data_IF_008583604707
#
_entry.id   IF_008583604707
#
_cell.length_a   1.000
_cell.length_b   1.000
_cell.length_c   1.000
_cell.angle_alpha   90.00
_cell.angle_beta   90.00
_cell.angle_gamma   90.00
#
_symmetry.space_group_name_H-M   'P 1'
#
loop_
_entity.id
_entity.type
_entity.pdbx_description
1 polymer ?
#
# COMPACT_ATOMS: atom_id res chain seq x y z
N UNK A 1 -72.39 37.58 53.55
CA UNK A 1 -72.91 38.47 52.18
C UNK A 1 -72.26 39.14 52.05
N UNK A 2 -71.70 39.42 50.66
CA UNK A 2 -72.34 38.59 49.38
C UNK A 2 -70.70 39.39 48.25
N UNK A 3 -70.55 38.67 47.68
CA UNK A 3 -69.54 39.51 46.14
C UNK A 3 -69.79 40.10 45.90
N UNK A 4 -68.97 41.24 45.22
CA UNK A 4 -69.10 42.08 43.91
C UNK A 4 -67.73 42.13 43.42
N UNK A 5 -67.32 42.10 42.08
CA UNK A 5 -66.60 42.31 41.53
C UNK A 5 -66.31 43.40 40.95
N UNK A 6 -65.14 43.93 40.50
CA UNK A 6 -64.52 45.35 39.72
C UNK A 6 -63.64 45.11 39.20
N UNK A 7 -63.71 45.56 38.07
CA UNK A 7 -63.57 45.22 36.33
C UNK A 7 -62.21 46.41 35.98
N UNK A 8 -61.04 45.89 35.15
CA UNK A 8 -60.53 46.41 34.27
C UNK A 8 -59.18 47.42 35.06
N UNK A 9 -58.18 47.00 34.63
CA UNK A 9 -57.38 47.02 33.68
C UNK A 9 -55.94 46.48 32.71
N UNK A 10 -55.81 46.45 31.68
CA UNK A 10 -55.04 46.06 30.76
C UNK A 10 -53.77 47.16 31.02
N UNK A 11 -53.05 46.56 31.19
CA UNK A 11 -51.60 47.19 30.74
C UNK A 11 -50.59 46.43 30.09
N UNK A 12 -49.79 46.41 28.83
CA UNK A 12 -48.61 45.58 27.93
C UNK A 12 -47.73 45.57 28.81
N UNK A 13 -46.87 44.47 28.71
CA UNK A 13 -45.46 44.13 27.90
C UNK A 13 -44.43 44.14 29.62
N UNK A 14 -43.71 43.32 29.62
CA UNK A 14 -42.06 43.30 29.50
C UNK A 14 -41.82 42.44 29.97
N UNK A 15 -41.17 41.28 28.69
CA UNK A 15 -39.74 40.43 28.93
C UNK A 15 -40.12 39.51 30.10
N UNK A 16 -40.38 37.86 29.46
CA UNK A 16 -39.18 37.12 29.32
C UNK A 16 -37.94 37.15 29.96
N UNK A 17 -37.84 36.12 31.10
CA UNK A 17 -36.66 35.31 31.81
C UNK A 17 -36.73 34.05 31.80
N UNK A 18 -36.27 32.97 30.35
CA UNK A 18 -36.42 32.01 30.34
C UNK A 18 -34.73 30.76 30.51
N UNK A 19 -34.48 30.67 31.69
CA UNK A 19 -32.88 30.49 31.85
C UNK A 19 -32.59 29.20 30.95
N UNK A 20 -31.86 29.01 30.28
CA UNK A 20 -31.49 28.41 28.97
C UNK A 20 -30.32 27.39 29.68
N UNK A 21 -30.58 26.76 30.29
CA UNK A 21 -29.69 25.04 30.35
C UNK A 21 -29.45 24.72 29.46
N UNK A 22 -28.52 24.98 27.99
CA UNK A 22 -28.04 24.36 27.28
C UNK A 22 -26.64 24.61 26.71
N UNK A 23 -25.76 23.47 26.49
CA UNK A 23 -24.64 23.30 25.89
C UNK A 23 -23.30 23.52 26.56
N UNK A 24 -23.01 22.50 26.89
CA UNK A 24 -21.21 22.19 27.15
C UNK A 24 -21.08 20.82 26.92
N UNK A 25 -21.54 20.14 26.15
CA UNK A 25 -21.53 18.65 25.96
C UNK A 25 -21.17 18.78 24.72
N UNK A 26 -20.72 19.48 23.72
CA UNK A 26 -20.10 19.84 21.84
C UNK A 26 -19.10 19.52 22.12
N UNK A 27 -18.02 20.25 22.89
CA UNK A 27 -16.90 20.26 22.77
C UNK A 27 -15.41 19.04 23.08
N UNK A 28 -16.42 18.01 23.71
CA UNK A 28 -15.77 16.91 23.65
C UNK A 28 -15.27 15.94 22.50
N UNK A 29 -16.44 15.67 21.94
CA UNK A 29 -16.57 14.94 20.86
C UNK A 29 -15.37 15.34 19.59
N UNK A 30 -15.12 16.32 19.46
CA UNK A 30 -13.74 16.79 18.27
C UNK A 30 -12.70 16.32 18.89
N UNK A 31 -11.67 16.11 19.89
CA UNK A 31 -11.02 15.88 20.84
C UNK A 31 -10.64 14.38 20.83
N UNK A 32 -11.92 13.64 21.02
CA UNK A 32 -11.74 11.86 20.53
C UNK A 32 -11.75 11.59 19.48
N UNK A 33 -12.02 12.44 18.45
CA UNK A 33 -12.01 11.59 16.92
C UNK A 33 -10.70 12.04 16.26
N UNK A 34 -9.99 12.92 16.52
CA UNK A 34 -8.31 12.85 16.43
C UNK A 34 -7.77 12.12 16.73
N UNK A 35 -7.97 11.11 17.89
CA UNK A 35 -7.69 9.78 18.26
C UNK A 35 -8.22 8.60 17.27
N UNK A 36 -8.42 8.73 17.01
CA UNK A 36 -9.45 7.69 15.36
C UNK A 36 -8.32 7.64 14.44
N UNK A 37 -7.74 8.44 14.34
CA UNK A 37 -6.57 8.90 12.73
C UNK A 37 -5.46 7.39 13.10
N UNK A 38 -4.80 6.81 14.89
CA UNK A 38 -3.74 6.28 14.94
C UNK A 38 -4.52 5.12 14.42
N UNK A 39 -3.19 4.61 13.51
CA UNK A 39 -3.09 3.41 13.05
C UNK A 39 -2.60 3.11 11.45
N UNK A 40 -2.45 1.73 11.21
CA UNK A 40 -2.44 1.74 9.82
C UNK A 40 -3.54 2.26 8.54
N UNK A 41 -3.33 2.41 7.21
CA UNK A 41 -4.68 2.53 6.67
C UNK A 41 -4.05 1.92 5.44
N UNK A 42 -4.94 0.73 4.32
CA UNK A 42 -4.82 0.81 3.21
C UNK A 42 -5.34 2.07 2.10
N UNK A 43 -5.12 2.15 1.30
CA UNK A 43 -5.59 3.46 0.37
C UNK A 43 -5.92 2.88 -1.02
N UNK A 44 -6.93 2.61 -1.32
CA UNK A 44 -7.31 3.42 -2.64
C UNK A 44 -7.34 4.12 -3.34
N UNK A 45 -6.87 4.90 -4.32
CA UNK A 45 -6.84 5.90 -5.26
C UNK A 45 -7.79 5.90 -6.37
N UNK A 46 -8.76 6.56 -6.35
CA UNK A 46 -10.16 6.33 -7.41
C UNK A 46 -9.50 7.15 -8.36
N UNK A 47 -10.02 6.65 -9.79
CA UNK A 47 -9.47 7.37 -11.40
C UNK A 47 -8.23 7.10 -11.76
N UNK A 48 -7.34 6.06 -10.76
CA UNK A 48 -5.95 6.06 -11.21
C UNK A 48 -5.66 4.51 -12.36
N UNK A 49 -5.36 5.11 -13.78
CA UNK A 49 -5.36 4.31 -14.55
C UNK A 49 -4.15 3.01 -13.94
N UNK A 50 -3.20 2.58 -13.28
CA UNK A 50 -2.32 2.01 -12.97
C UNK A 50 -2.93 1.28 -11.50
N UNK A 51 -4.17 1.58 -11.29
CA UNK A 51 -4.93 0.75 -9.86
C UNK A 51 -3.74 0.58 -9.09
N UNK A 52 -2.80 1.46 -8.71
CA UNK A 52 -2.09 1.88 -7.83
C UNK A 52 -3.01 2.04 -6.30
N UNK A 53 -2.29 1.58 -5.26
CA UNK A 53 -2.41 1.15 -3.69
C UNK A 53 -1.25 1.64 -2.98
N UNK A 54 -2.09 2.99 -1.69
CA UNK A 54 -0.88 3.37 -1.15
C UNK A 54 -1.31 2.64 0.11
N UNK A 55 -0.27 3.38 1.18
CA UNK A 55 -0.35 2.69 2.69
C UNK A 55 0.32 4.21 3.43
N UNK A 56 -0.70 4.14 4.58
CA UNK A 56 -0.21 5.24 5.83
C UNK A 56 -0.24 4.33 7.35
N UNK A 57 0.87 4.98 7.59
CA UNK A 57 0.63 5.00 9.32
C UNK A 57 0.77 6.43 9.93
N UNK A 58 -0.40 6.43 10.90
CA UNK A 58 -0.60 7.41 11.85
C UNK A 58 -0.06 6.90 13.21
N UNK A 59 0.36 7.75 14.10
CA UNK A 59 0.38 6.74 15.66
C UNK A 59 0.80 8.32 16.41
N UNK A 60 0.35 8.67 17.63
CA UNK A 60 0.65 9.63 18.28
C UNK A 60 -0.72 11.16 17.96
N UNK A 61 -2.13 10.95 17.11
CA UNK A 61 -2.92 11.64 16.58
C UNK A 61 -3.20 12.10 17.76
N UNK A 62 -4.10 13.00 18.42
CA UNK A 62 -4.36 13.91 19.46
C UNK A 62 -3.10 13.83 20.67
N UNK A 63 -1.99 13.45 20.49
CA UNK A 63 -0.49 14.08 21.19
C UNK A 63 0.41 15.37 20.67
N UNK A 64 1.55 15.75 21.06
CA UNK A 64 2.67 16.22 21.14
C UNK A 64 3.53 15.42 20.27
N UNK A 65 2.94 13.58 20.10
CA UNK A 65 4.00 13.04 19.34
C UNK A 65 3.36 12.24 18.34
N UNK A 66 2.94 13.20 17.43
CA UNK A 66 2.08 12.19 16.29
C UNK A 66 3.25 12.58 15.19
N UNK A 67 2.99 11.27 14.75
CA UNK A 67 3.78 10.57 13.88
C UNK A 67 3.51 9.99 12.72
N UNK A 68 4.36 9.83 11.56
CA UNK A 68 3.69 8.66 10.57
C UNK A 68 4.34 8.32 9.33
N UNK A 69 4.39 7.35 8.81
CA UNK A 69 4.76 7.03 7.46
C UNK A 69 4.02 6.13 6.66
N UNK A 70 4.27 7.04 5.19
CA UNK A 70 3.54 6.71 4.10
C UNK A 70 4.48 6.33 2.82
N UNK A 71 3.55 5.29 2.11
CA UNK A 71 4.20 4.86 0.56
C UNK A 71 3.11 5.57 -0.05
N UNK A 72 3.46 5.87 -1.36
CA UNK A 72 2.85 6.47 -2.80
C UNK A 72 3.41 6.24 -4.24
N UNK A 73 3.30 5.68 -4.73
CA UNK A 73 3.33 5.87 -6.43
C UNK A 73 4.23 6.89 -6.67
N UNK A 74 3.68 8.21 -6.01
CA UNK A 74 4.66 9.34 -6.44
C UNK A 74 5.38 9.44 -6.21
N UNK A 75 6.11 9.31 -4.26
CA UNK A 75 7.00 8.99 -3.80
C UNK A 75 8.38 7.51 -4.21
N UNK A 76 7.52 6.58 -4.42
CA UNK A 76 8.31 5.41 -4.31
C UNK A 76 8.72 4.59 -3.42
N UNK A 77 9.11 5.43 -2.32
CA UNK A 77 9.68 4.97 -1.07
C UNK A 77 8.59 5.37 -0.01
N UNK A 78 9.65 4.30 1.22
CA UNK A 78 8.90 4.93 2.50
C UNK A 78 9.25 5.83 3.07
N UNK A 79 8.51 7.00 2.71
CA UNK A 79 8.57 8.10 3.39
C UNK A 79 8.00 8.30 5.17
N UNK A 80 8.96 9.02 5.92
CA UNK A 80 8.82 9.46 6.92
C UNK A 80 8.05 10.95 6.80
N UNK A 81 6.60 11.36 7.61
CA UNK A 81 5.89 12.32 7.26
C UNK A 81 6.51 13.69 8.15
N UNK A 82 6.86 14.60 7.51
CA UNK A 82 7.64 15.66 8.62
C UNK A 82 6.56 16.40 8.85
N UNK A 83 5.42 16.69 8.73
CA UNK A 83 4.10 18.07 8.61
C UNK A 83 2.79 17.63 8.96
N UNK A 84 3.23 15.84 9.24
CA UNK A 84 1.69 15.73 9.72
C UNK A 84 0.93 16.25 10.67
N UNK A 85 -0.11 16.58 10.10
CA UNK A 85 -0.87 17.75 11.32
C UNK A 85 -2.83 16.52 11.36
N UNK A 86 -3.14 16.76 12.33
CA UNK A 86 -4.75 16.17 12.40
C UNK A 86 -5.54 17.77 13.07
N UNK A 87 -6.02 17.93 13.01
CA UNK A 87 -6.69 19.45 13.76
C UNK A 87 -8.22 19.37 13.02
N UNK A 88 -8.96 19.40 13.65
CA UNK A 88 -10.45 19.64 14.07
C UNK A 88 -11.17 18.51 13.27
N UNK A 89 -10.71 17.39 12.91
CA UNK A 89 -10.72 16.17 12.46
C UNK A 89 -10.80 15.61 10.97
N UNK A 90 -9.52 16.73 11.06
CA UNK A 90 -8.89 16.41 9.44
C UNK A 90 -7.29 16.35 10.10
N UNK A 91 -6.98 15.40 8.91
CA UNK A 91 -5.85 14.74 8.68
C UNK A 91 -5.10 15.53 7.43
N UNK A 92 -3.77 16.14 7.75
CA UNK A 92 -3.11 16.54 6.64
C UNK A 92 -1.34 16.63 6.53
N UNK A 93 -0.95 16.15 5.65
CA UNK A 93 0.46 16.43 5.20
C UNK A 93 0.57 16.47 3.70
N UNK A 94 2.36 16.59 3.50
CA UNK A 94 2.30 16.97 2.37
C UNK A 94 3.89 16.39 2.26
N UNK A 95 4.50 16.35 1.32
CA UNK A 95 5.39 15.81 0.40
C UNK A 95 6.28 17.00 -0.91
N UNK A 96 7.45 16.94 -0.63
CA UNK A 96 7.79 17.82 -2.05
C UNK A 96 8.43 16.37 -2.95
N UNK A 97 7.87 16.64 -3.90
CA UNK A 97 8.61 15.77 -4.83
C UNK A 97 9.75 16.41 -5.58
N UNK A 98 10.82 15.51 -5.16
CA UNK A 98 12.14 16.22 -5.90
C UNK A 98 12.39 15.60 -7.93
N UNK A 99 12.87 16.17 -8.28
CA UNK A 99 13.64 15.81 -9.67
C UNK A 99 13.10 16.72 -10.64
N UNK A 100 12.76 15.72 -12.62
CA UNK A 100 12.32 16.67 -13.14
C UNK A 100 10.78 17.50 -13.49
N UNK A 101 10.36 16.79 -12.33
CA UNK A 101 8.97 18.02 -12.39
C UNK A 101 8.54 17.90 -10.52
N UNK A 102 9.32 19.12 -10.28
CA UNK A 102 9.52 19.31 -8.80
C UNK A 102 8.03 19.53 -8.45
N UNK A 103 7.28 19.50 -7.12
CA UNK A 103 6.24 19.64 -6.90
C UNK A 103 5.60 18.99 -5.61
N UNK A 104 4.91 20.14 -4.83
CA UNK A 104 4.63 19.84 -3.69
C UNK A 104 3.06 19.05 -3.41
N UNK A 105 3.29 17.78 -3.08
CA UNK A 105 2.05 17.01 -3.02
C UNK A 105 1.31 16.89 -1.80
N UNK A 106 0.31 17.76 -2.30
CA UNK A 106 -0.92 17.43 -0.75
C UNK A 106 -1.77 16.68 -0.53
N UNK A 107 -2.06 15.67 0.76
CA UNK A 107 -2.90 14.87 1.25
C UNK A 107 -3.67 15.63 2.27
N UNK A 108 -5.04 16.00 2.19
CA UNK A 108 -6.74 15.72 3.19
C UNK A 108 -7.21 14.48 3.24
N UNK A 109 -7.33 14.55 4.34
CA UNK A 109 -8.45 13.26 5.16
C UNK A 109 -9.31 13.18 6.18
N UNK A 110 -10.48 13.25 6.31
CA UNK A 110 -11.29 12.87 7.11
C UNK A 110 -11.98 11.37 7.59
N UNK A 111 -12.16 11.41 8.79
CA UNK A 111 -12.99 10.02 9.17
C UNK A 111 -14.70 10.05 8.83
N UNK A 112 -15.08 9.25 8.04
CA UNK A 112 -16.42 8.72 7.74
C UNK A 112 -16.69 7.41 7.81
N UNK A 113 -17.63 7.54 8.58
CA UNK A 113 -17.80 6.06 9.52
C UNK A 113 -16.82 4.56 9.33
N UNK A 114 -15.92 5.81 9.92
CA UNK A 114 -14.73 4.75 10.32
C UNK A 114 -13.29 4.93 9.04
N UNK A 115 -13.57 5.00 8.22
CA UNK A 115 -12.78 4.84 7.37
C UNK A 115 -12.44 6.40 6.48
N UNK A 116 -11.33 6.37 5.71
CA UNK A 116 -10.39 7.65 5.18
C UNK A 116 -11.07 8.30 3.97
N UNK A 117 -11.97 9.18 4.13
CA UNK A 117 -11.93 9.56 2.75
C UNK A 117 -11.55 10.84 2.69
N UNK A 118 -10.81 10.93 1.31
CA UNK A 118 -9.91 12.26 1.14
C UNK A 118 -9.39 12.45 -0.24
N UNK A 119 -8.51 13.52 -0.10
CA UNK A 119 -8.42 13.83 -1.46
C UNK A 119 -6.30 14.04 -1.63
N UNK A 120 -6.17 13.94 -2.74
CA UNK A 120 -4.67 14.31 -2.83
C UNK A 120 -4.88 15.29 -4.11
N UNK A 121 -3.58 16.16 -4.25
CA UNK A 121 -3.67 17.40 -5.00
C UNK A 121 -1.95 17.54 -5.26
N UNK A 122 -1.86 18.49 -6.26
CA UNK A 122 -0.77 19.56 -6.29
C UNK A 122 -0.96 20.63 -6.09
N UNK A 123 0.22 21.15 -4.91
CA UNK A 123 -0.25 22.74 -4.54
C UNK A 123 -0.05 23.65 -5.94
N UNK A 124 -1.00 24.62 -5.54
CA UNK A 124 -1.36 25.55 -6.93
C UNK A 124 -2.16 24.65 -7.94
N UNK A 125 -2.56 23.67 -8.10
CA UNK A 125 -3.57 23.34 -9.05
C UNK A 125 -4.96 23.00 -8.60
N UNK A 126 -5.48 23.32 -9.69
CA UNK A 126 -6.92 23.19 -9.42
C UNK A 126 -7.36 21.37 -8.78
N UNK A 127 -6.74 20.68 -9.63
CA UNK A 127 -7.21 19.15 -10.02
C UNK A 127 -6.91 18.27 -8.23
N UNK A 128 -8.05 17.87 -7.88
CA UNK A 128 -7.95 16.98 -7.22
C UNK A 128 -8.29 15.45 -7.16
N UNK A 129 -7.72 14.41 -6.37
CA UNK A 129 -7.46 13.11 -7.00
C UNK A 129 -8.22 12.64 -5.35
N UNK A 130 -9.62 11.68 -5.52
CA UNK A 130 -9.90 11.45 -4.18
C UNK A 130 -9.05 9.97 -3.82
N UNK A 131 -9.52 9.24 -2.67
CA UNK A 131 -8.82 8.42 -2.20
C UNK A 131 -9.60 7.96 -0.95
N UNK A 132 -10.09 6.81 -0.71
CA UNK A 132 -10.53 5.76 0.44
C UNK A 132 -9.77 4.91 1.33
N UNK A 133 -9.50 4.92 2.34
CA UNK A 133 -8.65 4.17 3.11
C UNK A 133 -9.56 3.40 4.04
N UNK A 134 -9.09 2.18 3.97
CA UNK A 134 -9.38 1.43 5.42
C UNK A 134 -8.44 1.25 6.03
N UNK A 135 -8.77 0.93 7.24
CA UNK A 135 -7.91 0.08 8.18
C UNK A 135 -7.42 -1.46 7.94
N UNK A 136 -5.48 -1.20 7.58
CA UNK A 136 -5.43 -2.49 7.54
C UNK A 136 -5.20 -3.48 8.46
N UNK A 137 -6.03 -4.66 8.01
CA UNK A 137 -6.33 -5.71 8.60
C UNK A 137 -5.37 -6.50 9.75
N UNK A 138 -5.79 -6.68 10.34
CA UNK A 138 -5.00 -7.52 11.89
C UNK A 138 -4.87 -9.25 10.95
N UNK A 139 -3.79 -9.73 10.34
CA UNK A 139 -3.45 -11.05 10.00
C UNK A 139 -3.12 -11.76 11.02
N UNK A 140 -3.91 -12.82 11.64
CA UNK A 140 -3.73 -13.73 12.58
C UNK A 140 -2.87 -14.76 12.38
N UNK A 141 -2.36 -14.90 10.81
CA UNK A 141 -1.35 -16.32 10.72
C UNK A 141 -0.30 -16.56 10.88
N UNK A 142 0.98 -17.52 11.44
CA UNK A 142 1.62 -17.06 11.54
C UNK A 142 2.71 -18.21 10.89
N UNK A 143 4.29 -17.89 10.54
CA UNK A 143 4.44 -18.97 10.49
C UNK A 143 5.41 -20.05 11.41
N UNK A 144 4.47 -20.93 11.60
CA UNK A 144 4.57 -21.73 12.84
C UNK A 144 4.71 -23.05 12.32
N UNK A 145 5.56 -23.58 11.11
CA UNK A 145 5.36 -24.76 10.34
C UNK A 145 4.23 -25.64 10.51
N UNK A 146 2.94 -24.93 10.67
CA UNK A 146 1.54 -25.90 11.13
C UNK A 146 0.93 -25.66 9.48
N UNK A 147 1.79 -24.92 8.46
CA UNK A 147 1.41 -25.03 6.97
C UNK A 147 1.93 -26.60 6.38
N UNK A 148 0.92 -26.94 5.52
CA UNK A 148 1.30 -28.12 4.69
C UNK A 148 1.32 -27.58 3.07
N UNK A 149 1.76 -27.75 2.72
CA UNK A 149 2.38 -27.84 1.06
C UNK A 149 0.85 -28.31 0.09
N UNK A 150 0.38 -27.82 -0.64
CA UNK A 150 -0.82 -27.94 -1.78
C UNK A 150 0.39 -28.31 -2.90
N UNK A 151 -0.91 -28.41 -3.79
CA UNK A 151 -0.82 -28.72 -5.19
C UNK A 151 -0.01 -27.10 -5.94
N UNK A 152 1.12 -27.42 -6.59
CA UNK A 152 2.10 -26.55 -7.26
C UNK A 152 1.06 -25.88 -8.58
N UNK A 153 1.16 -24.72 -8.40
CA UNK A 153 0.86 -24.10 -9.67
C UNK A 153 1.80 -23.13 -11.04
N UNK A 154 2.28 -23.98 -11.52
CA UNK A 154 2.85 -22.93 -12.69
C UNK A 154 2.21 -21.53 -13.69
N UNK A 155 2.30 -20.45 -12.42
CA UNK A 155 2.10 -19.24 -13.03
C UNK A 155 2.60 -18.81 -14.33
N UNK A 156 3.79 -19.23 -14.57
CA UNK A 156 4.84 -19.50 -15.89
C UNK A 156 5.10 -20.74 -15.85
N UNK A 157 4.29 -21.15 -17.31
CA UNK A 157 4.62 -22.35 -17.92
C UNK A 157 5.50 -22.49 -18.93
N UNK A 158 6.58 -21.44 -19.91
CA UNK A 158 7.15 -21.35 -20.71
C UNK A 158 5.87 -21.28 -22.10
N UNK A 159 5.02 -20.98 -22.35
CA UNK A 159 4.04 -20.97 -23.28
C UNK A 159 4.11 -20.31 -23.75
N UNK A 160 2.31 -19.74 -23.19
CA UNK A 160 1.86 -18.40 -23.22
C UNK A 160 1.75 -17.13 -22.18
N UNK A 161 0.59 -16.38 -22.21
CA UNK A 161 0.58 -15.28 -21.50
C UNK A 161 -0.71 -15.02 -21.18
N UNK A 162 -1.65 -16.27 -20.83
CA UNK A 162 -3.25 -16.57 -21.10
C UNK A 162 -3.34 -15.92 -19.75
N UNK A 163 -3.01 -16.30 -18.26
CA UNK A 163 -2.52 -16.67 -17.38
C UNK A 163 -2.48 -14.21 -16.64
N UNK A 164 -2.04 -13.68 -17.57
CA UNK A 164 -1.76 -12.27 -16.96
C UNK A 164 -2.36 -11.29 -17.69
N UNK A 165 -2.74 -10.59 -16.80
CA UNK A 165 -3.17 -9.11 -17.54
C UNK A 165 -2.46 -7.67 -17.57
N UNK A 166 -3.18 -6.86 -17.63
CA UNK A 166 -2.02 -5.71 -17.93
C UNK A 166 -2.53 -4.94 -16.96
N UNK A 167 -1.28 -4.32 -15.79
CA UNK A 167 -1.68 -3.42 -14.71
C UNK A 167 -2.16 -2.29 -15.37
N UNK A 168 -1.79 -1.81 -16.25
CA UNK A 168 -2.52 -0.39 -16.98
C UNK A 168 -3.50 -0.98 -17.85
N UNK A 169 -5.13 -0.98 -17.64
CA UNK A 169 -5.57 -1.26 -18.45
C UNK A 169 -5.72 -0.40 -20.29
N UNK A 170 -5.80 -1.15 -21.05
CA UNK A 170 -5.61 -0.64 -22.50
C UNK A 170 -4.28 -0.18 -23.18
N UNK A 171 -3.14 -0.66 -22.51
CA UNK A 171 -2.03 -0.71 -22.82
C UNK A 171 -1.68 -1.85 -22.75
N UNK A 172 -0.95 -2.27 -24.28
CA UNK A 172 -0.51 -3.56 -24.59
C UNK A 172 0.61 -4.43 -23.50
N UNK A 173 0.58 -5.48 -22.92
CA UNK A 173 1.37 -6.07 -22.22
C UNK A 173 2.94 -5.78 -22.57
N UNK A 174 3.23 -6.10 -23.66
CA UNK A 174 4.69 -5.61 -23.97
C UNK A 174 5.28 -6.63 -23.71
N UNK A 175 5.06 -7.94 -23.84
CA UNK A 175 6.11 -9.20 -23.32
C UNK A 175 5.60 -10.02 -23.73
N UNK A 176 6.54 -11.07 -24.61
CA UNK A 176 7.04 -12.10 -25.49
C UNK A 176 7.37 -13.15 -24.91
N UNK A 177 6.75 -14.27 -24.89
CA UNK A 177 7.48 -15.48 -25.01
C UNK A 177 8.35 -15.88 -26.26
N UNK A 178 9.64 -16.42 -25.97
CA UNK A 178 10.64 -16.83 -26.92
C UNK A 178 11.44 -18.07 -26.29
N UNK A 179 10.66 -18.92 -27.18
CA UNK A 179 12.25 -20.56 -26.50
C UNK A 179 11.88 -20.84 -24.60
N UNK A 180 10.81 -20.94 -24.27
CA UNK A 180 10.22 -21.04 -22.74
C UNK A 180 10.38 -19.61 -22.16
N UNK A 181 10.68 -18.25 -22.64
CA UNK A 181 11.19 -17.54 -21.82
C UNK A 181 10.55 -16.01 -21.88
N UNK A 182 9.84 -15.94 -20.90
CA UNK A 182 8.79 -14.61 -20.83
C UNK A 182 9.99 -13.61 -20.74
N UNK A 183 9.87 -12.88 -21.75
CA UNK A 183 10.41 -11.51 -22.20
C UNK A 183 9.77 -9.98 -22.31
N UNK A 184 10.01 -9.04 -21.83
CA UNK A 184 9.39 -7.65 -21.89
C UNK A 184 10.35 -7.25 -23.08
N UNK A 185 9.55 -6.13 -23.40
CA UNK A 185 10.09 -4.74 -24.17
C UNK A 185 10.38 -3.74 -23.51
N UNK A 186 11.17 -2.75 -24.48
CA UNK A 186 11.06 -1.47 -23.36
C UNK A 186 9.66 -0.88 -23.50
N UNK A 187 9.78 -0.64 -21.95
CA UNK A 187 8.33 0.22 -21.35
C UNK A 187 6.74 -0.98 -21.33
N UNK A 188 7.12 -2.31 -21.77
CA UNK A 188 6.08 -3.19 -21.04
C UNK A 188 5.24 -2.41 -19.90
N UNK A 189 3.84 -3.52 -20.00
CA UNK A 189 2.87 -3.02 -18.77
C UNK A 189 3.58 -4.20 -17.98
N UNK A 190 3.54 -3.87 -16.59
CA UNK A 190 3.74 -4.65 -15.33
C UNK A 190 2.35 -6.08 -15.72
N UNK A 191 2.54 -6.80 -15.19
CA UNK A 191 1.67 -8.54 -15.33
C UNK A 191 0.90 -8.59 -13.93
N UNK A 192 -0.26 -8.82 -13.94
CA UNK A 192 -1.10 -9.09 -12.77
C UNK A 192 -1.13 -10.58 -13.47
N UNK A 193 -1.41 -11.79 -12.53
CA UNK A 193 -1.76 -12.89 -12.90
C UNK A 193 -3.16 -12.86 -12.42
N UNK A 194 -3.72 -14.14 -13.20
CA UNK A 194 -5.19 -14.51 -12.88
C UNK A 194 -5.67 -14.89 -11.00
N UNK A 195 -4.77 -15.95 -11.11
CA UNK A 195 -5.39 -16.42 -9.83
C UNK A 195 -4.45 -15.78 -8.63
N UNK A 196 -5.16 -15.97 -7.71
CA UNK A 196 -4.71 -15.04 -6.73
C UNK A 196 -4.73 -16.33 -5.37
N UNK A 197 -3.45 -15.67 -4.73
CA UNK A 197 -2.79 -16.53 -3.56
C UNK A 197 -2.90 -16.13 -1.93
N UNK A 198 -3.20 -16.30 -0.96
CA UNK A 198 -3.45 -16.21 0.42
C UNK A 198 -1.97 -16.30 0.78
N UNK A 199 -1.76 -17.54 1.46
CA UNK A 199 -0.47 -18.12 2.24
C UNK A 199 0.39 -18.72 1.10
N UNK A 200 1.26 -18.55 0.99
CA UNK A 200 2.54 -19.68 -0.32
C UNK A 200 4.20 -19.70 -0.11
N UNK A 201 4.50 -20.65 -1.04
CA UNK A 201 5.97 -20.29 -1.42
C UNK A 201 5.53 -20.45 -2.76
N UNK A 202 6.69 -19.35 -3.45
CA UNK A 202 7.01 -18.60 -4.34
C UNK A 202 8.33 -19.43 -5.23
N UNK A 203 8.82 -20.27 -6.32
CA UNK A 203 9.91 -20.07 -6.33
C UNK A 203 10.05 -19.37 -7.87
N UNK A 204 11.36 -18.61 -8.61
CA UNK A 204 10.83 -18.05 -9.69
C UNK A 204 12.43 -18.08 -9.78
N UNK A 205 12.82 -18.02 -11.41
CA UNK A 205 14.17 -18.17 -12.30
C UNK A 205 13.79 -17.02 -13.26
N UNK A 206 14.77 -15.56 -12.60
CA UNK A 206 14.96 -14.50 -13.93
C UNK A 206 16.16 -14.34 -14.14
N UNK A 207 15.90 -13.24 -14.89
CA UNK A 207 17.47 -12.74 -15.84
C UNK A 207 17.11 -11.44 -15.74
N UNK A 208 17.62 -10.46 -15.86
CA UNK A 208 18.42 -8.65 -16.39
C UNK A 208 19.02 -8.29 -16.94
N UNK A 209 18.88 -7.38 -17.46
CA UNK A 209 19.67 -6.56 -18.75
C UNK A 209 20.30 -6.05 -17.58
N UNK A 210 21.69 -5.52 -18.18
CA UNK A 210 22.42 -3.97 -17.49
C UNK A 210 21.39 -2.86 -16.93
N UNK A 211 21.37 -2.04 -16.12
CA UNK A 211 20.35 -1.14 -15.63
C UNK A 211 19.47 -1.23 -15.66
N UNK A 212 18.65 -2.35 -15.08
CA UNK A 212 17.17 -3.01 -15.29
C UNK A 212 16.84 -2.62 -13.54
N UNK A 213 15.54 -2.51 -13.67
CA UNK A 213 14.91 -2.28 -12.22
C UNK A 213 13.40 -3.28 -12.65
N UNK A 214 13.67 -4.00 -11.75
CA UNK A 214 12.08 -5.09 -11.66
C UNK A 214 11.61 -5.27 -10.21
N UNK A 215 10.75 -6.25 -10.33
CA UNK A 215 10.26 -6.50 -8.98
C UNK A 215 9.30 -7.51 -9.14
N UNK A 216 9.29 -8.50 -8.16
CA UNK A 216 7.71 -9.43 -7.61
C UNK A 216 6.85 -8.76 -6.80
N UNK A 217 6.03 -8.43 -6.91
CA UNK A 217 4.93 -8.34 -6.32
C UNK A 217 3.67 -9.23 -5.09
N UNK A 218 4.25 -9.45 -3.95
CA UNK A 218 3.82 -10.90 -3.66
C UNK A 218 1.45 -10.16 -3.26
N UNK A 219 1.11 -11.05 -3.51
CA UNK A 219 -0.30 -10.61 -3.37
C UNK A 219 -0.94 -9.07 -3.86
N UNK A 220 0.22 -8.90 -5.09
CA UNK A 220 -0.20 -7.70 -5.48
C UNK A 220 0.27 -6.52 -4.91
N UNK A 221 1.06 -6.10 -4.29
CA UNK A 221 1.36 -5.59 -2.36
C UNK A 221 2.51 -5.26 -2.08
N UNK A 222 3.55 -6.05 -2.32
CA UNK A 222 4.85 -6.15 -1.45
C UNK A 222 5.60 -6.76 -2.11
N UNK A 223 6.71 -5.96 -2.76
CA UNK A 223 7.50 -5.81 -3.71
C UNK A 223 8.82 -6.46 -3.00
N UNK A 224 8.82 -8.03 -3.48
CA UNK A 224 10.35 -8.10 -3.47
C UNK A 224 11.43 -7.66 -4.27
N UNK A 225 11.81 -6.71 -4.39
CA UNK A 225 12.96 -6.10 -5.45
C UNK A 225 13.76 -6.75 -6.21
N UNK A 226 13.89 -6.71 -7.70
CA UNK A 226 14.75 -7.62 -8.72
C UNK A 226 15.50 -5.63 -9.33
N UNK A 227 16.81 -5.56 -8.99
CA UNK A 227 17.56 -4.67 -9.55
C UNK A 227 18.89 -5.14 -9.96
N UNK A 228 19.71 -4.21 -11.07
CA UNK A 228 20.93 -4.65 -11.22
C UNK A 228 21.83 -3.62 -10.38
N UNK A 229 22.45 -5.11 -9.61
CA UNK A 229 22.60 -4.34 -8.02
C UNK A 229 24.28 -5.24 -7.80
N UNK A 230 24.35 -6.13 -9.11
CA UNK A 230 25.77 -7.27 -8.24
C UNK A 230 26.97 -6.56 -7.98
N UNK A 231 27.91 -7.00 -7.13
CA UNK A 231 29.24 -5.94 -6.10
C UNK A 231 28.83 -5.30 -5.56
N UNK A 232 27.52 -4.33 -5.09
CA UNK A 232 27.10 -3.20 -3.85
C UNK A 232 27.01 -3.98 -3.04
N UNK A 233 26.95 -3.26 -1.75
CA UNK A 233 26.50 -3.57 -0.56
C UNK A 233 24.64 -4.06 -0.32
N UNK A 234 24.09 -4.75 0.37
CA UNK A 234 22.76 -4.97 0.43
C UNK A 234 22.67 -3.44 0.78
N UNK A 235 21.14 -3.12 0.57
CA UNK A 235 20.10 -2.06 0.46
C UNK A 235 18.59 -2.41 0.30
N UNK A 236 18.24 -1.28 0.95
CA UNK A 236 16.50 -0.86 0.99
C UNK A 236 15.99 -1.34 0.06
N UNK A 237 16.41 -0.83 -1.25
CA UNK A 237 15.98 -1.11 -2.84
C UNK A 237 16.88 -1.90 -3.32
N UNK A 238 17.63 -2.54 -3.03
CA UNK A 238 18.64 -3.85 -3.18
C UNK A 238 18.13 -5.05 -3.90
N UNK A 239 18.11 -6.56 -4.50
CA UNK A 239 17.91 -7.19 -4.79
C UNK A 239 17.60 -8.18 -3.68
N UNK A 240 15.86 -8.45 -3.70
CA UNK A 240 15.53 -9.38 -2.63
C UNK A 240 15.12 -8.84 -1.46
N UNK A 241 15.15 -7.23 -1.23
CA UNK A 241 14.76 -6.35 -0.26
C UNK A 241 13.12 -6.84 -0.30
N UNK A 242 12.49 -6.43 0.94
CA UNK A 242 11.78 -6.07 0.51
C UNK A 242 11.03 -4.39 0.73
N UNK A 243 10.44 -3.87 -0.82
CA UNK A 243 11.48 -2.82 -1.38
C UNK A 243 11.27 -1.66 0.11
N UNK A 244 11.93 -0.79 0.00
CA UNK A 244 11.77 0.25 0.90
C UNK A 244 11.88 -0.02 2.55
N UNK A 245 11.85 -1.11 3.34
CA UNK A 245 11.21 -1.59 4.25
C UNK A 245 12.35 -2.73 4.83
N UNK A 246 12.43 -3.84 4.58
CA UNK A 246 13.93 -4.78 4.78
C UNK A 246 15.20 -5.15 4.05
N UNK A 247 16.45 -4.65 4.73
CA UNK A 247 17.26 -5.05 3.86
C UNK A 247 17.32 -6.40 4.04
N UNK A 248 18.05 -6.48 3.25
CA UNK A 248 18.22 -8.09 2.70
C UNK A 248 20.08 -8.55 3.45
N UNK A 249 19.73 -9.64 4.65
CA UNK A 249 21.53 -9.65 5.03
C UNK A 249 22.81 -9.35 4.39
N UNK A 250 22.60 -9.74 3.32
CA UNK A 250 23.45 -10.08 2.29
C UNK A 250 23.15 -9.56 1.04
N UNK A 251 24.25 -8.78 -0.08
CA UNK A 251 23.58 -9.00 -1.30
C UNK A 251 23.96 -10.53 -2.08
N UNK A 252 23.12 -11.23 -2.71
CA UNK A 252 23.49 -12.22 -3.22
C UNK A 252 23.23 -12.03 -4.61
N UNK A 253 22.98 -11.10 -5.27
CA UNK A 253 22.47 -10.80 -6.98
C UNK A 253 24.43 -11.55 -7.44
N UNK A 254 23.42 -11.58 -8.80
CA UNK A 254 24.61 -12.69 -9.91
C UNK A 254 24.77 -11.31 -10.80
N UNK A 255 25.81 -10.61 -11.73
CA UNK A 255 26.03 -10.46 -13.05
C UNK A 255 24.70 -10.05 -13.75
N UNK A 256 24.53 -9.09 -14.34
CA UNK A 256 23.60 -9.03 -15.65
C UNK A 256 23.54 -10.06 -16.35
N UNK A 257 22.79 -10.83 -17.44
CA UNK A 257 22.88 -11.70 -17.90
C UNK A 257 22.80 -12.97 -17.84
N UNK A 258 23.04 -13.06 -16.43
CA UNK A 258 23.30 -14.45 -15.24
C UNK A 258 21.88 -15.24 -15.13
N UNK A 259 21.18 -15.79 -14.58
CA UNK A 259 20.10 -16.60 -14.31
C UNK A 259 20.27 -16.69 -12.74
N UNK A 260 19.02 -16.04 -12.40
CA UNK A 260 19.32 -15.77 -10.74
C UNK A 260 17.74 -16.60 -10.35
N UNK A 261 18.11 -17.22 -8.88
CA UNK A 261 16.80 -17.71 -8.24
C UNK A 261 16.00 -16.78 -6.79
N UNK A 262 14.69 -17.05 -7.26
CA UNK A 262 14.09 -16.88 -5.59
C UNK A 262 13.53 -17.87 -5.30
N UNK A 263 13.30 -17.90 -3.77
CA UNK A 263 12.52 -19.06 -3.27
C UNK A 263 11.94 -18.29 -2.08
N UNK A 264 10.91 -17.71 -1.98
CA UNK A 264 10.07 -16.94 -1.70
C UNK A 264 8.63 -17.38 -0.19
N UNK A 265 8.49 -17.40 0.40
CA UNK A 265 7.33 -18.24 1.62
C UNK A 265 6.94 -16.67 2.22
N UNK A 266 5.89 -16.76 2.17
CA UNK A 266 5.15 -15.80 2.63
C UNK A 266 3.73 -16.36 3.35
N UNK A 267 3.30 -15.93 4.55
CA UNK A 267 2.67 -16.42 5.61
C UNK A 267 2.32 -15.45 6.55
N UNK A 268 0.90 -14.54 6.16
CA UNK A 268 0.11 -13.72 7.15
C UNK A 268 0.91 -12.57 6.53
N UNK A 269 2.09 -11.80 7.26
CA UNK A 269 3.25 -10.62 6.89
C UNK A 269 4.19 -11.45 7.48
N UNK A 270 4.29 -12.95 7.58
CA UNK A 270 5.97 -13.09 7.92
C UNK A 270 6.59 -13.40 6.06
N UNK A 271 7.16 -13.01 5.97
CA UNK A 271 8.08 -13.00 4.50
C UNK A 271 9.20 -13.65 5.06
N UNK A 272 9.95 -15.07 4.23
CA UNK A 272 11.09 -15.35 4.02
C UNK A 272 11.76 -15.13 2.33
N UNK A 273 13.03 -14.84 2.39
CA UNK A 273 13.38 -14.80 0.80
C UNK A 273 14.55 -15.37 0.91
N UNK A 274 14.91 -16.09 0.13
CA UNK A 274 16.12 -16.83 -0.72
C UNK A 274 16.59 -16.04 -1.69
N UNK A 275 17.67 -16.06 -1.78
CA UNK A 275 18.29 -15.27 -3.54
C UNK A 275 19.20 -16.03 -3.58
N UNK A 276 20.10 -17.06 -4.93
CA UNK A 276 20.19 -17.59 -5.59
C UNK A 276 21.02 -18.92 -4.06
N UNK A 277 19.95 -19.47 -3.29
CA UNK A 277 20.23 -20.14 -2.48
C UNK A 277 20.93 -19.66 -0.78
N UNK A 278 20.70 -18.79 -0.86
CA UNK A 278 20.70 -17.54 0.36
C UNK A 278 19.68 -17.28 0.98
N UNK A 279 19.44 -17.43 1.89
CA UNK A 279 18.76 -16.89 3.36
C UNK A 279 18.59 -15.28 3.36
N UNK A 280 18.16 -14.55 2.48
CA UNK A 280 18.78 -12.80 3.07
C UNK A 280 17.54 -12.23 3.73
N UNK A 281 16.55 -12.93 3.88
CA UNK A 281 15.55 -12.47 5.07
C UNK A 281 14.93 -13.39 5.77
N UNK A 282 15.09 -13.64 6.93
CA UNK A 282 14.34 -14.83 7.98
C UNK A 282 12.95 -14.19 8.73
N UNK A 283 11.98 -14.50 8.42
CA UNK A 283 10.65 -14.58 9.20
C UNK A 283 10.32 -12.72 9.27
N UNK A 284 10.77 -11.69 8.37
CA UNK A 284 10.89 -10.72 8.04
C UNK A 284 9.39 -9.97 8.36
N UNK A 285 8.85 -9.09 8.94
CA UNK A 285 7.14 -8.55 9.18
C UNK A 285 7.45 -7.67 8.12
N UNK A 286 6.12 -7.96 6.87
CA UNK A 286 5.56 -7.04 6.44
C UNK A 286 4.57 -5.86 7.43
N UNK A 287 5.27 -4.56 7.43
CA UNK A 287 4.13 -3.69 7.84
C UNK A 287 2.94 -3.28 7.01
N UNK A 288 2.88 -3.24 6.18
CA UNK A 288 2.06 -2.85 4.90
C UNK A 288 2.22 -2.93 3.39
N UNK A 289 1.83 -2.11 2.42
CA UNK A 289 2.25 -2.09 1.03
C UNK A 289 2.99 -1.53 0.87
N UNK A 290 4.04 -1.77 -0.31
CA UNK A 290 4.92 -1.18 -0.76
C UNK A 290 4.79 -0.59 -2.41
N UNK A 291 5.29 0.24 -2.76
CA UNK A 291 4.51 1.29 -3.77
C UNK A 291 4.55 0.05 -4.94
N UNK A 292 4.98 -0.32 -5.28
CA UNK A 292 4.10 -1.20 -6.65
C UNK A 292 2.91 -1.51 -6.15
N UNK A 293 2.39 -1.61 -5.21
CA UNK A 293 0.88 -1.82 -5.13
C UNK A 293 -0.35 -1.50 -5.56
N UNK A 294 -1.20 -2.41 -6.04
CA UNK A 294 -2.34 -2.35 -7.01
C UNK A 294 -3.18 -2.94 -6.30
N UNK A 295 -3.30 -3.75 -4.96
CA UNK A 295 -4.01 -4.54 -4.75
C UNK A 295 -4.07 -4.11 -2.80
N UNK A 296 -4.65 -2.59 -2.82
CA UNK A 296 -5.07 -2.85 -0.99
C UNK A 296 -5.72 -3.89 -0.33
N UNK A 297 -6.81 -4.48 -0.62
CA UNK A 297 -7.45 -5.39 0.23
C UNK A 297 -6.53 -6.34 0.35
N UNK A 298 -5.45 -5.95 1.43
CA UNK A 298 -4.88 -7.26 2.45
C UNK A 298 -5.76 -8.29 3.25
N UNK A 299 -7.18 -8.45 3.12
CA UNK A 299 -7.58 -9.27 4.19
C UNK A 299 -8.28 -10.71 3.09
N UNK A 300 -7.48 -10.26 1.69
CA UNK A 300 -8.27 -11.52 0.72
C UNK A 300 -6.98 -11.86 -0.36
N UNK A 301 -6.91 -12.94 -0.49
CA UNK A 301 -6.15 -13.75 -1.42
C UNK A 301 -6.14 -12.32 -2.38
N UNK A 302 -4.46 -12.27 -2.72
CA UNK A 302 -3.67 -11.24 -3.96
C UNK A 302 -2.89 -11.86 -5.27
N UNK A 303 -2.88 -11.45 -6.64
CA UNK A 303 -2.73 -11.49 -7.51
C UNK A 303 -0.62 -11.91 -7.02
N UNK A 304 -0.33 -12.21 -8.10
CA UNK A 304 1.59 -11.86 -8.47
C UNK A 304 1.46 -11.33 -8.85
N UNK A 305 2.41 -10.21 -9.29
CA UNK A 305 2.91 -9.39 -10.70
C UNK A 305 4.14 -9.33 -10.67
N UNK A 306 4.51 -9.12 -11.91
CA UNK A 306 5.95 -8.96 -12.19
C UNK A 306 5.76 -7.80 -12.84
N UNK A 307 7.02 -6.64 -12.58
CA UNK A 307 7.25 -5.61 -13.02
C UNK A 307 8.48 -5.72 -14.03
N UNK A 308 8.01 -4.92 -15.47
CA UNK A 308 8.86 -4.45 -16.77
C UNK A 308 8.75 -3.71 -16.78
N UNK A 309 8.72 -2.48 -16.47
CA UNK A 309 8.65 -0.62 -17.09
C UNK A 309 9.69 -0.46 -17.41
N UNK A 310 10.67 -0.96 -16.37
CA UNK A 310 12.52 -0.68 -15.88
C UNK A 310 13.56 -0.75 -16.97
N UNK A 311 13.64 -1.45 -17.53
CA UNK A 311 14.57 -2.13 -18.22
C UNK A 311 14.42 -3.99 -18.56
N UNK A 312 15.42 -4.73 -19.27
CA UNK A 312 14.99 -6.00 -19.82
C UNK A 312 15.08 -6.85 -18.58
N UNK A 313 13.97 -7.61 -18.16
CA UNK A 313 13.48 -8.36 -17.47
C UNK A 313 13.13 -9.96 -18.26
N UNK A 314 13.62 -11.09 -17.71
CA UNK A 314 13.57 -12.57 -18.35
C UNK A 314 13.35 -13.53 -17.14
N UNK A 315 12.10 -14.48 -17.71
CA UNK A 315 11.93 -15.25 -16.46
C UNK A 315 11.36 -16.37 -17.30
N UNK A 316 12.24 -18.12 -16.87
CA UNK A 316 12.02 -18.69 -17.44
C UNK A 316 10.94 -19.54 -16.86
N UNK A 317 10.91 -19.71 -15.35
CA UNK A 317 9.87 -20.37 -13.81
C UNK A 317 9.26 -19.31 -13.76
N UNK A 318 7.98 -19.64 -13.02
CA UNK A 318 7.68 -18.86 -11.64
C UNK A 318 6.71 -19.93 -11.11
N UNK A 319 6.64 -20.49 -10.08
CA UNK A 319 5.65 -22.00 -9.58
C UNK A 319 4.90 -21.13 -8.14
N UNK A 320 3.99 -21.28 -7.88
CA UNK A 320 3.38 -20.89 -6.50
C UNK A 320 3.10 -22.39 -6.46
N UNK A 321 3.49 -22.52 -5.27
CA UNK A 321 2.82 -23.88 -3.95
C UNK A 321 1.91 -22.85 -3.01
N UNK A 322 0.73 -23.09 -3.33
CA UNK A 322 -0.22 -22.59 -1.85
C UNK A 322 -0.19 -23.45 -0.30
N UNK A 323 0.17 -22.80 0.59
CA UNK A 323 -0.01 -23.51 1.97
C UNK A 323 -1.25 -23.05 2.51
N UNK A 324 -1.54 -24.39 3.08
CA UNK A 324 -2.66 -24.56 3.64
C UNK A 324 -2.82 -25.80 4.70
N UNK A 325 -3.85 -25.35 6.10
CA UNK A 325 -3.93 -26.17 6.76
C UNK A 325 -4.77 -27.22 6.60
#
# INVERSE_FOLDING_TARGET
MGRVRGQHDLTFDTLLNMRIFLFASLVLSAWAGDKDFNGRWNIRVDNNANRRAWWLEVNGAGSPTLTGKFISALGGDLNVISNLAVKDGVLSFSFDRKGAQPAKLVYTAKLVKGELVGEHFVDGKAEKTPFQGKRAPVLKDKDDDSWKRGKAVELFNGKDLNNWSAMVPGKDLGWKIENGIMKNIAGANNLISAEKFWNFELHCEFKIGAHSNGGLGLRGRYEIQIVDDFGKPAGSHGTGSLYSRIVPSVNASKAPGEWQSYDIRLVGRIVTVTVNGVKVIDKGIVEGLTAMAHDWDESAPGPISVQGDHGPVEMRKLTITPLTR
#
